data_IF_740476102747
#
_entry.id   IF_740476102747
#
_cell.length_a   1.000
_cell.length_b   1.000
_cell.length_c   1.000
_cell.angle_alpha   90.00
_cell.angle_beta   90.00
_cell.angle_gamma   90.00
#
_symmetry.space_group_name_H-M   'P 1'
#
loop_
_entity.id
_entity.type
_entity.pdbx_description
1 polymer ?
#
# COMPACT_ATOMS: atom_id res chain seq x y z
N UNK A 1 -23.84 -25.31 7.11
CA UNK A 1 -24.38 -24.38 5.92
C UNK A 1 -25.52 -23.23 6.18
N UNK A 2 -25.25 -22.02 6.53
CA UNK A 2 -25.88 -20.46 6.34
C UNK A 2 -25.66 -19.53 5.74
N UNK A 3 -26.34 -19.92 4.32
CA UNK A 3 -25.76 -18.62 3.25
C UNK A 3 -26.13 -17.30 3.70
N UNK A 4 -25.52 -16.03 3.32
CA UNK A 4 -25.93 -15.00 2.60
C UNK A 4 -26.31 -13.96 4.05
N UNK A 5 -25.40 -13.31 4.63
CA UNK A 5 -25.45 -11.55 4.53
C UNK A 5 -24.60 -10.65 4.14
N UNK A 6 -24.95 -9.85 2.67
CA UNK A 6 -24.61 -8.87 2.64
C UNK A 6 -23.85 -8.18 1.64
N UNK A 7 -23.65 -8.45 0.45
CA UNK A 7 -23.21 -7.54 -0.70
C UNK A 7 -23.77 -5.95 -0.19
N UNK A 8 -22.31 -4.95 -0.09
CA UNK A 8 -23.02 -3.51 -0.40
C UNK A 8 -21.89 -2.93 -0.18
N UNK A 9 -21.00 -2.34 -1.36
CA UNK A 9 -20.50 -0.90 -1.80
C UNK A 9 -19.45 -0.44 -0.57
N UNK A 10 -17.88 -0.76 -0.92
CA UNK A 10 -16.97 -0.13 -1.50
C UNK A 10 -16.83 0.83 -2.56
N UNK A 11 -17.16 1.25 -3.36
CA UNK A 11 -16.49 2.19 -4.38
C UNK A 11 -15.71 2.85 -4.08
N UNK A 12 -14.71 2.93 -3.36
CA UNK A 12 -13.92 3.73 -3.51
C UNK A 12 -13.24 4.50 -4.73
N UNK A 13 -13.88 5.36 -5.28
CA UNK A 13 -13.32 6.17 -6.33
C UNK A 13 -11.79 5.31 -6.84
N UNK A 14 -12.22 5.43 -8.32
CA UNK A 14 -10.93 5.38 -9.62
C UNK A 14 -10.88 7.04 -9.27
N UNK A 15 -9.32 6.99 -8.08
CA UNK A 15 -8.32 8.19 -8.31
C UNK A 15 -7.04 8.27 -8.77
N UNK A 16 -7.03 8.22 -9.81
CA UNK A 16 -5.61 7.59 -10.08
C UNK A 16 -5.14 6.69 -11.15
N UNK A 17 -5.64 7.48 -12.48
CA UNK A 17 -5.98 6.65 -13.82
C UNK A 17 -4.57 5.72 -14.62
N UNK A 18 -3.83 5.50 -13.57
CA UNK A 18 -2.38 4.60 -13.69
C UNK A 18 -1.61 4.72 -12.51
N UNK A 19 -1.66 4.24 -11.40
CA UNK A 19 -0.14 3.93 -10.56
C UNK A 19 0.71 3.30 -11.90
N UNK A 20 1.38 4.26 -12.35
CA UNK A 20 2.37 4.01 -13.95
C UNK A 20 3.18 3.14 -13.10
N UNK A 21 2.93 1.70 -13.15
CA UNK A 21 4.13 0.79 -12.41
C UNK A 21 5.60 1.50 -12.80
N UNK A 22 6.08 2.38 -12.23
CA UNK A 22 7.18 2.65 -12.42
C UNK A 22 8.28 1.86 -12.90
N UNK A 23 9.30 2.28 -13.72
CA UNK A 23 10.20 1.18 -13.84
C UNK A 23 11.39 0.60 -12.32
N UNK A 24 11.27 1.91 -11.43
CA UNK A 24 11.41 1.72 -10.40
C UNK A 24 10.68 0.92 -9.44
N UNK A 25 9.38 0.88 -9.25
CA UNK A 25 8.65 0.29 -8.47
C UNK A 25 8.58 -1.30 -8.76
N UNK A 26 8.26 -1.97 -10.22
CA UNK A 26 8.99 -2.67 -10.97
C UNK A 26 10.08 -3.83 -9.81
N UNK A 27 11.38 -2.80 -10.24
CA UNK A 27 13.11 -3.06 -9.57
C UNK A 27 12.84 -3.62 -8.01
N UNK A 28 11.75 -2.42 -7.60
CA UNK A 28 11.21 -2.73 -5.42
C UNK A 28 10.39 -3.38 -5.03
N UNK A 29 9.14 -3.98 -6.08
CA UNK A 29 8.59 -5.41 -5.84
C UNK A 29 9.57 -6.28 -6.12
N UNK A 30 10.34 -6.31 -7.00
CA UNK A 30 10.93 -7.82 -7.91
C UNK A 30 12.09 -8.00 -6.59
N UNK A 31 12.72 -6.75 -5.63
CA UNK A 31 13.36 -7.39 -4.75
C UNK A 31 12.83 -7.53 -3.84
N UNK A 32 11.57 -7.04 -3.21
CA UNK A 32 10.55 -7.23 -2.29
C UNK A 32 10.46 -8.72 -1.81
N UNK A 33 9.81 -9.33 -2.88
CA UNK A 33 9.36 -10.71 -3.33
C UNK A 33 10.94 -11.72 -3.22
N UNK A 34 11.99 -11.64 -3.40
CA UNK A 34 13.80 -11.97 -3.57
C UNK A 34 13.71 -12.30 -1.80
N UNK A 35 13.53 -11.37 -1.04
CA UNK A 35 13.41 -11.25 0.43
C UNK A 35 12.58 -11.84 1.26
N UNK A 36 11.43 -11.91 0.59
CA UNK A 36 10.24 -13.01 1.12
C UNK A 36 10.46 -14.14 0.84
N UNK A 37 11.12 -14.50 -0.46
CA UNK A 37 11.17 -15.85 -0.77
C UNK A 37 12.18 -16.86 0.18
N UNK A 38 13.07 -15.60 0.65
CA UNK A 38 14.49 -16.23 1.36
C UNK A 38 13.68 -16.49 2.88
N UNK A 39 12.94 -14.87 3.20
CA UNK A 39 12.28 -15.25 4.64
C UNK A 39 11.23 -16.59 4.84
N UNK A 40 10.37 -17.04 3.78
CA UNK A 40 9.94 -18.37 3.78
C UNK A 40 11.03 -19.18 3.75
N UNK A 41 12.33 -19.61 3.43
CA UNK A 41 13.03 -20.33 3.90
C UNK A 41 14.19 -20.05 5.30
N UNK A 42 13.48 -19.27 5.31
CA UNK A 42 14.61 -18.91 6.77
C UNK A 42 14.40 -20.00 8.09
N UNK A 43 15.42 -20.25 8.59
CA UNK A 43 15.47 -20.93 9.81
C UNK A 43 14.74 -20.83 11.17
N UNK A 44 14.61 -19.63 11.11
CA UNK A 44 14.30 -19.15 12.18
C UNK A 44 13.34 -17.75 12.01
N UNK A 45 12.01 -17.64 13.31
CA UNK A 45 11.16 -16.32 12.66
C UNK A 45 11.69 -15.18 13.02
N UNK A 46 12.82 -15.12 13.99
CA UNK A 46 13.44 -14.12 14.08
C UNK A 46 14.09 -13.49 12.62
N UNK A 47 14.53 -14.77 11.97
CA UNK A 47 15.25 -14.21 10.83
C UNK A 47 14.49 -14.00 9.56
N UNK A 48 13.09 -14.62 9.66
CA UNK A 48 12.42 -14.86 8.79
C UNK A 48 11.40 -12.62 8.83
N UNK A 49 11.06 -12.72 9.96
CA UNK A 49 11.05 -11.17 10.25
C UNK A 49 11.79 -10.22 10.17
N UNK A 50 12.93 -10.19 10.34
CA UNK A 50 14.41 -9.64 10.10
C UNK A 50 14.25 -9.39 8.00
N UNK A 51 13.68 -10.34 7.23
CA UNK A 51 13.88 -10.33 6.15
C UNK A 51 12.41 -10.19 5.46
N UNK A 52 11.80 -10.27 6.17
CA UNK A 52 10.03 -9.23 5.87
C UNK A 52 9.98 -7.92 5.86
N UNK A 53 10.57 -7.29 7.08
CA UNK A 53 10.70 -5.99 7.35
C UNK A 53 11.76 -5.27 6.69
N UNK A 54 12.54 -5.85 6.29
CA UNK A 54 13.47 -5.08 5.06
C UNK A 54 12.81 -5.03 3.86
N UNK A 55 11.99 -6.27 3.29
CA UNK A 55 10.93 -6.18 1.94
C UNK A 55 10.40 -4.95 2.14
N UNK A 56 9.64 -5.09 3.22
CA UNK A 56 8.23 -4.13 3.42
C UNK A 56 8.76 -2.69 3.61
N UNK A 57 10.25 -2.63 4.24
CA UNK A 57 10.32 -1.05 3.93
C UNK A 57 11.13 -0.28 2.28
N UNK A 58 11.22 -1.47 1.60
CA UNK A 58 11.95 -1.36 0.28
C UNK A 58 10.45 -0.92 -0.63
N UNK A 59 9.24 -1.73 -0.53
CA UNK A 59 7.90 -1.43 -0.99
C UNK A 59 7.58 -0.14 -0.56
N UNK A 60 7.82 0.30 1.01
CA UNK A 60 7.48 1.54 1.56
C UNK A 60 7.83 2.78 0.51
N UNK A 61 9.46 2.75 0.90
CA UNK A 61 10.06 3.36 -0.01
C UNK A 61 9.64 3.41 -1.56
N UNK A 62 9.41 2.83 -2.18
CA UNK A 62 8.93 2.98 -3.76
C UNK A 62 7.75 3.74 -3.74
N UNK A 63 6.74 3.15 -2.78
CA UNK A 63 5.51 3.66 -3.29
C UNK A 63 5.41 4.82 -2.92
N UNK A 64 6.45 5.40 -2.06
CA UNK A 64 6.54 6.82 -1.20
C UNK A 64 7.21 7.70 -1.97
N UNK A 65 8.06 6.87 -3.22
CA UNK A 65 9.02 7.98 -4.27
C UNK A 65 7.99 8.19 -5.27
N UNK A 66 7.16 7.30 -5.60
CA UNK A 66 6.08 7.32 -6.71
C UNK A 66 4.75 8.20 -6.30
N UNK A 67 5.04 8.94 -5.06
CA UNK A 67 3.79 9.93 -4.71
C UNK A 67 2.80 9.20 -3.93
N UNK A 68 2.95 7.84 -3.87
CA UNK A 68 2.33 7.41 -2.63
C UNK A 68 1.81 8.27 -1.60
N UNK A 69 0.92 8.08 -1.37
CA UNK A 69 -0.13 8.66 0.24
C UNK A 69 1.33 8.81 1.31
N UNK A 70 2.41 9.09 1.28
CA UNK A 70 2.77 10.08 2.54
C UNK A 70 1.66 11.28 2.85
N UNK A 71 1.34 11.00 4.65
CA UNK A 71 0.12 11.48 5.40
C UNK A 71 0.19 13.66 4.65
N UNK A 72 1.19 14.06 3.90
CA UNK A 72 1.09 14.98 3.42
C UNK A 72 0.25 15.59 2.34
N UNK A 73 0.39 14.73 1.42
CA UNK A 73 -0.25 14.51 0.07
C UNK A 73 -1.77 14.19 -0.04
N UNK A 74 -2.46 13.38 1.52
CA UNK A 74 -4.12 13.33 1.14
C UNK A 74 -4.89 14.45 1.20
N UNK A 75 -5.46 15.00 0.59
CA UNK A 75 -6.08 16.09 0.14
C UNK A 75 -7.27 16.09 1.80
N UNK A 76 -7.34 17.46 2.24
CA UNK A 76 -8.02 17.45 3.33
C UNK A 76 -9.40 17.51 2.89
N UNK A 77 -9.91 15.97 2.79
CA UNK A 77 -11.34 16.30 2.55
C UNK A 77 -12.31 16.32 3.54
N UNK A 78 -12.06 16.90 4.96
CA UNK A 78 -12.88 17.92 6.19
C UNK A 78 -13.74 18.37 5.26
N UNK A 79 -15.45 18.24 4.96
CA UNK A 79 -16.12 19.24 5.28
C UNK A 79 -16.60 20.25 5.60
N UNK A 80 -15.50 20.86 6.37
CA UNK A 80 -15.61 21.96 7.27
C UNK A 80 -15.86 23.40 6.93
N UNK A 81 -15.23 23.61 5.26
CA UNK A 81 -15.23 24.63 5.07
C UNK A 81 -16.63 24.87 4.00
N UNK A 82 -17.43 24.01 3.94
CA UNK A 82 -18.48 24.37 3.33
C UNK A 82 -19.76 25.06 3.89
N UNK A 83 -19.74 25.78 4.50
CA UNK A 83 -20.74 27.07 5.02
C UNK A 83 -20.45 28.07 5.64
N UNK A 84 -19.89 29.54 5.05
CA UNK A 84 -19.99 30.50 5.88
C UNK A 84 -21.33 31.05 5.54
N UNK A 85 -22.49 31.31 6.29
CA UNK A 85 -23.74 31.72 5.46
C UNK A 85 -23.66 33.12 5.65
N UNK A 86 -24.14 33.31 4.10
CA UNK A 86 -24.32 34.43 3.13
C UNK A 86 -25.73 33.74 1.96
#
# INVERSE_FOLDING_TARGET
>A
MRKLIIAAAATFAMAGLAACNSPADNAAEEKADALEEQAAAAPTEAEETALNAEADRIEQQAGNADGGLTTENTPNTSPSMANPGQ
#
